data_IF_194058918460
#
_entry.id   IF_194058918460
#
_cell.length_a   1.000
_cell.length_b   1.000
_cell.length_c   1.000
_cell.angle_alpha   90.00
_cell.angle_beta   90.00
_cell.angle_gamma   90.00
#
_symmetry.space_group_name_H-M   'P 1'
#
loop_
_entity.id
_entity.type
_entity.pdbx_description
1 polymer ?
#
# COMPACT_ATOMS: atom_id res chain seq x y z
N UNK A 1 11.55 -1.44 32.94
CA UNK A 1 12.55 -1.85 31.65
C UNK A 1 12.43 -1.50 30.60
N UNK A 2 13.53 -0.61 29.93
CA UNK A 2 13.86 -0.49 28.36
C UNK A 2 13.65 -1.86 27.46
N UNK A 3 12.73 -1.42 26.86
CA UNK A 3 12.55 -2.18 25.84
C UNK A 3 13.72 -2.68 24.74
N UNK A 4 13.90 -4.00 24.17
CA UNK A 4 14.63 -3.50 23.72
C UNK A 4 14.77 -3.38 21.90
N UNK A 5 16.15 -2.91 21.40
CA UNK A 5 15.61 -2.21 20.33
C UNK A 5 15.10 -3.37 19.30
N UNK A 6 13.89 -2.67 18.08
CA UNK A 6 13.36 -3.61 17.25
C UNK A 6 14.29 -3.91 15.86
N UNK A 7 14.46 -4.90 15.42
CA UNK A 7 15.07 -5.16 14.38
C UNK A 7 14.53 -3.91 12.87
N UNK A 8 15.73 -3.63 12.05
CA UNK A 8 15.66 -2.63 11.55
C UNK A 8 14.73 -2.93 10.61
N UNK A 9 14.13 -3.79 9.91
CA UNK A 9 13.54 -4.03 9.63
C UNK A 9 11.97 -4.11 9.46
N UNK A 10 11.90 -4.68 10.94
CA UNK A 10 10.60 -4.86 11.76
C UNK A 10 10.04 -3.08 12.27
N UNK A 11 11.08 -2.76 12.46
CA UNK A 11 11.24 -1.08 12.49
C UNK A 11 10.49 -0.31 11.30
N UNK A 12 10.69 -0.45 10.22
CA UNK A 12 10.61 0.14 8.74
C UNK A 12 9.05 -0.46 8.55
N UNK A 13 8.67 -1.46 8.72
CA UNK A 13 7.00 -2.27 8.72
C UNK A 13 6.37 -1.57 9.41
N UNK A 14 6.57 -1.34 11.26
CA UNK A 14 5.47 -0.43 11.72
C UNK A 14 5.74 0.94 11.31
N UNK A 15 6.47 1.60 10.74
CA UNK A 15 6.39 2.19 10.25
C UNK A 15 5.50 3.15 9.13
N UNK A 16 5.45 1.91 8.00
CA UNK A 16 4.79 2.07 7.01
C UNK A 16 3.07 1.47 7.89
N UNK A 17 2.90 0.84 8.63
CA UNK A 17 1.55 0.55 9.01
C UNK A 17 1.14 1.89 9.83
N UNK A 18 2.36 2.44 10.90
CA UNK A 18 1.79 3.86 11.36
C UNK A 18 1.22 4.90 10.68
N UNK A 19 1.75 4.92 9.77
CA UNK A 19 1.41 6.23 8.66
C UNK A 19 0.26 5.60 7.61
N UNK A 20 0.18 4.58 7.39
CA UNK A 20 -1.19 3.73 6.80
C UNK A 20 -2.39 4.67 7.83
N UNK A 21 -2.46 3.91 8.72
CA UNK A 21 -3.23 4.41 9.67
C UNK A 21 -3.62 6.09 10.33
N UNK A 22 -2.45 6.51 10.09
CA UNK A 22 -2.60 8.23 10.21
C UNK A 22 -2.85 8.32 9.01
N UNK A 23 -3.07 7.69 7.64
CA UNK A 23 -3.85 8.20 7.03
C UNK A 23 -5.38 7.80 6.50
N UNK A 24 -5.93 7.22 7.46
CA UNK A 24 -7.07 6.72 7.65
C UNK A 24 -7.72 7.56 8.62
N UNK A 25 -7.34 8.53 9.42
CA UNK A 25 -8.04 9.79 10.10
C UNK A 25 -7.41 11.25 9.24
N UNK A 26 -6.96 11.15 8.54
CA UNK A 26 -6.18 12.55 8.24
C UNK A 26 -5.94 13.19 6.87
N UNK A 27 -5.92 13.78 6.23
CA UNK A 27 -5.53 14.29 4.77
C UNK A 27 -3.82 13.98 4.69
N UNK A 28 -3.48 13.07 4.00
CA UNK A 28 -1.89 12.33 3.61
C UNK A 28 -1.11 13.40 3.41
N UNK A 29 -1.60 14.44 2.68
CA UNK A 29 -0.94 15.94 2.54
C UNK A 29 -0.09 16.65 3.39
N UNK A 30 -1.11 16.66 4.91
CA UNK A 30 -0.74 16.96 5.88
C UNK A 30 0.04 16.23 7.21
N UNK A 31 0.26 15.15 6.87
CA UNK A 31 0.57 14.03 7.77
C UNK A 31 2.45 14.85 7.96
N UNK A 32 3.11 15.25 8.91
CA UNK A 32 4.64 15.04 9.02
C UNK A 32 5.02 14.45 9.70
N UNK A 33 6.60 14.22 9.86
CA UNK A 33 7.20 13.23 10.07
C UNK A 33 7.33 13.64 11.80
N UNK A 34 7.11 14.54 11.98
CA UNK A 34 6.79 14.71 13.60
C UNK A 34 5.48 13.98 13.77
N UNK A 35 4.32 14.24 13.09
CA UNK A 35 2.89 13.90 13.44
C UNK A 35 3.36 11.68 13.82
N UNK A 36 3.54 11.51 12.58
CA UNK A 36 4.44 9.95 12.40
C UNK A 36 5.38 9.48 13.66
N UNK A 37 6.40 10.39 13.91
CA UNK A 37 7.01 10.01 15.16
C UNK A 37 6.10 9.42 16.93
N UNK A 38 5.13 10.83 16.69
CA UNK A 38 4.45 11.24 17.90
C UNK A 38 3.60 9.53 18.27
N UNK A 39 2.43 9.61 16.43
CA UNK A 39 1.77 8.41 16.75
C UNK A 39 2.79 7.00 17.02
N UNK A 40 3.53 7.07 16.93
CA UNK A 40 4.76 6.01 17.24
C UNK A 40 5.47 5.88 18.69
N UNK A 41 5.07 6.96 19.27
CA UNK A 41 5.82 7.41 20.55
C UNK A 41 7.49 7.32 20.57
N UNK A 42 7.53 7.73 19.72
CA UNK A 42 9.17 8.13 18.78
C UNK A 42 10.04 9.53 18.66
N UNK A 43 10.93 9.60 18.78
CA UNK A 43 11.78 11.39 17.78
C UNK A 43 11.52 11.26 16.51
N UNK A 44 11.55 12.46 15.90
CA UNK A 44 11.97 12.20 15.07
C UNK A 44 13.36 11.56 14.31
N UNK A 45 14.49 12.09 14.97
CA UNK A 45 15.47 11.37 14.92
C UNK A 45 15.56 9.73 14.92
N UNK A 46 14.45 9.54 15.53
CA UNK A 46 14.99 7.79 15.70
C UNK A 46 13.98 7.29 14.21
N UNK A 47 13.07 8.23 13.91
CA UNK A 47 12.36 7.65 12.24
C UNK A 47 13.21 8.11 11.32
N UNK A 48 14.78 9.11 11.53
CA UNK A 48 15.38 9.69 10.23
C UNK A 48 16.23 7.98 10.25
N UNK A 49 16.18 7.49 11.51
CA UNK A 49 17.90 6.16 10.90
C UNK A 49 17.43 5.40 10.63
N UNK A 50 15.85 5.35 10.20
CA UNK A 50 15.65 4.11 9.34
C UNK A 50 15.09 4.29 7.71
N UNK A 51 14.75 6.18 8.13
CA UNK A 51 14.02 6.23 6.77
C UNK A 51 14.67 8.06 6.12
N UNK A 52 15.30 7.60 5.45
CA UNK A 52 16.44 9.15 5.10
C UNK A 52 15.34 10.68 4.74
N UNK A 53 14.53 10.37 4.52
CA UNK A 53 13.39 11.57 4.09
C UNK A 53 12.21 11.32 4.62
N UNK A 54 11.10 11.68 4.27
CA UNK A 54 9.47 12.12 4.44
C UNK A 54 9.26 10.97 3.03
N UNK A 55 9.79 11.22 1.52
CA UNK A 55 9.50 10.58 0.26
C UNK A 55 10.15 8.73 0.57
N UNK A 56 10.91 8.85 1.20
CA UNK A 56 11.41 7.40 1.78
C UNK A 56 10.10 6.90 2.22
N UNK A 57 9.17 7.36 2.93
CA UNK A 57 8.32 6.55 3.98
C UNK A 57 7.73 6.20 2.88
N UNK A 58 7.20 7.07 1.80
CA UNK A 58 6.12 7.63 1.56
C UNK A 58 6.32 6.13 0.37
N UNK A 59 7.24 5.69 -0.14
CA UNK A 59 7.88 4.82 -1.48
C UNK A 59 7.72 3.53 -0.94
N UNK A 60 8.18 3.23 0.38
CA UNK A 60 7.79 2.25 1.25
C UNK A 60 6.64 1.49 1.37
N UNK A 61 5.65 2.68 1.77
CA UNK A 61 4.45 2.35 1.46
C UNK A 61 3.46 1.97 1.14
N UNK A 62 3.97 2.58 -0.27
CA UNK A 62 3.59 2.20 -1.69
C UNK A 62 4.08 1.01 -2.00
N UNK A 63 5.16 0.18 -1.94
CA UNK A 63 5.89 -0.63 -1.71
C UNK A 63 4.97 -1.78 -1.03
N UNK A 64 4.70 -1.60 -0.21
CA UNK A 64 4.00 -2.60 0.77
C UNK A 64 2.46 -2.37 0.11
N UNK A 65 1.85 -1.61 -0.24
CA UNK A 65 0.42 -1.46 -0.58
C UNK A 65 0.73 -2.76 -1.77
N UNK A 66 1.51 -2.29 -2.77
CA UNK A 66 1.51 -2.97 -3.76
C UNK A 66 2.05 -4.44 -4.07
N UNK A 67 2.60 -4.92 -2.71
CA UNK A 67 3.17 -5.97 -2.61
C UNK A 67 1.56 -6.86 -1.90
N UNK A 68 1.22 -6.81 -1.06
CA UNK A 68 0.00 -6.89 -0.34
C UNK A 68 -1.22 -7.25 -1.28
N UNK A 69 -1.50 -6.03 -2.01
CA UNK A 69 -2.09 -5.89 -2.56
C UNK A 69 -2.18 -6.67 -3.97
N UNK A 70 -1.15 -6.87 -4.44
CA UNK A 70 -1.51 -7.89 -5.65
C UNK A 70 -1.06 -8.74 -5.74
N UNK A 71 -0.84 -9.70 -4.51
CA UNK A 71 -0.22 -11.24 -3.83
C UNK A 71 -1.84 -12.05 -2.90
N UNK A 72 -2.75 -10.63 -2.72
CA UNK A 72 -4.22 -11.00 -2.43
C UNK A 72 -4.88 -11.12 -3.70
N UNK A 73 -4.66 -10.18 -4.39
CA UNK A 73 -5.86 -10.74 -5.89
C UNK A 73 -5.00 -11.52 -5.92
N UNK A 74 -4.13 -11.96 -6.62
CA UNK A 74 -3.25 -13.22 -7.65
C UNK A 74 -3.89 -14.30 -6.49
N UNK A 75 -3.96 -14.61 -5.26
CA UNK A 75 -4.64 -15.48 -4.45
C UNK A 75 -5.76 -15.77 -4.31
N UNK A 76 -6.28 -14.97 -4.85
CA UNK A 76 -7.91 -14.71 -4.48
C UNK A 76 -8.13 -15.48 -6.29
N UNK A 77 -7.50 -15.03 -7.24
CA UNK A 77 -8.04 -15.02 -8.63
C UNK A 77 -7.45 -16.95 -8.68
N UNK A 78 -6.49 -17.07 -8.11
CA UNK A 78 -5.61 -18.42 -8.16
C UNK A 78 -6.77 -20.00 -7.75
N UNK A 79 -7.97 -19.12 -6.88
CA UNK A 79 -8.45 -20.11 -5.99
C UNK A 79 -9.77 -20.59 -6.64
N UNK A 80 -10.31 -19.63 -7.73
CA UNK A 80 -11.70 -19.18 -8.56
C UNK A 80 -11.81 -20.53 -9.89
N UNK A 81 -13.30 -21.24 -9.88
CA UNK A 81 -13.45 -22.03 -11.07
C UNK A 81 -13.17 -21.67 -12.35
N UNK A 82 -13.65 -20.47 -12.52
CA UNK A 82 -13.88 -19.71 -13.88
C UNK A 82 -13.20 -18.34 -13.79
N UNK A 83 -12.83 -17.19 -15.29
CA UNK A 83 -12.38 -16.50 -15.40
C UNK A 83 -13.44 -15.45 -14.95
N UNK A 84 -14.71 -15.41 -14.87
CA UNK A 84 -15.48 -14.55 -14.04
C UNK A 84 -15.83 -14.61 -12.81
N UNK A 85 -15.54 -15.83 -12.26
CA UNK A 85 -15.67 -16.24 -10.71
C UNK A 85 -14.11 -15.60 -10.10
N UNK A 86 -13.36 -15.67 -11.40
CA UNK A 86 -11.81 -15.27 -10.31
C UNK A 86 -12.08 -13.69 -10.41
N UNK A 87 -12.71 -12.25 -11.25
CA UNK A 87 -13.08 -11.33 -11.60
C UNK A 87 -13.82 -10.79 -9.85
N UNK A 88 -15.00 -11.65 -9.43
CA UNK A 88 -15.35 -11.47 -8.22
C UNK A 88 -14.68 -11.62 -7.33
N UNK A 89 -13.88 -12.91 -7.13
CA UNK A 89 -12.68 -12.83 -6.53
C UNK A 89 -11.56 -11.67 -6.09
N UNK A 90 -11.26 -11.41 -7.46
CA UNK A 90 -10.37 -10.42 -7.19
C UNK A 90 -10.98 -8.97 -6.66
N UNK A 91 -12.37 -8.91 -6.81
CA UNK A 91 -13.30 -7.36 -6.24
C UNK A 91 -13.36 -7.54 -5.36
N UNK A 92 -13.73 -8.90 -4.36
CA UNK A 92 -14.01 -8.74 -2.75
C UNK A 92 -12.70 -8.94 -2.23
N UNK A 93 -11.77 -9.43 -2.69
CA UNK A 93 -10.46 -9.44 -1.63
C UNK A 93 -9.51 -7.63 -1.96
N UNK A 94 -10.07 -7.10 -3.59
CA UNK A 94 -9.75 -5.90 -2.74
C UNK A 94 -9.98 -4.81 -2.01
N UNK A 95 -12.27 -5.30 -2.21
CA UNK A 95 -13.05 -4.43 -1.18
C UNK A 95 -12.78 -4.69 0.15
N UNK A 96 -12.28 -6.04 0.51
CA UNK A 96 -11.56 -6.03 1.89
C UNK A 96 -10.35 -5.85 2.33
N UNK A 97 -9.29 -5.11 1.15
CA UNK A 97 -8.07 -4.98 1.75
C UNK A 97 -8.30 -3.17 1.82
N UNK A 98 -8.91 -2.82 1.35
CA UNK A 98 -9.59 -1.30 1.38
C UNK A 98 -10.32 -0.78 2.69
N UNK A 99 -10.65 -2.22 2.72
CA UNK A 99 -11.68 -1.55 4.11
C UNK A 99 -10.97 -2.04 5.09
N UNK A 100 -9.85 -3.05 5.30
CA UNK A 100 -9.04 -3.25 6.51
C UNK A 100 -7.69 -2.24 6.34
N UNK A 101 -7.58 -1.57 5.07
CA UNK A 101 -6.90 -0.21 5.09
C UNK A 101 -7.16 0.67 4.51
N UNK A 102 -8.37 1.23 5.24
CA UNK A 102 -8.65 2.42 4.97
C UNK A 102 -7.94 4.05 4.28
N UNK A 103 -6.45 3.89 4.62
CA UNK A 103 -5.60 4.76 4.38
C UNK A 103 -4.70 4.95 3.16
N UNK A 104 -4.73 3.56 3.16
CA UNK A 104 -4.45 3.27 1.48
C UNK A 104 -4.91 3.94 0.60
N UNK A 105 -6.23 4.26 0.08
CA UNK A 105 -6.84 4.66 -0.99
C UNK A 105 -6.75 6.13 -1.28
N UNK A 106 -6.74 6.47 0.32
CA UNK A 106 -6.61 8.41 0.25
C UNK A 106 -4.58 8.57 -0.04
N UNK A 107 -3.87 7.80 0.61
CA UNK A 107 -2.14 7.33 -0.14
C UNK A 107 -2.09 7.66 -1.41
N UNK A 108 -2.74 6.60 -1.90
CA UNK A 108 -2.67 6.19 -3.16
C UNK A 108 -3.13 7.70 -4.43
N UNK A 109 -4.38 7.94 -4.06
CA UNK A 109 -4.98 8.80 -4.85
C UNK A 109 -3.74 10.08 -4.54
N UNK A 110 -3.70 10.32 -3.27
CA UNK A 110 -2.95 11.81 -2.98
C UNK A 110 -1.84 11.82 -3.71
N UNK A 111 -1.00 11.15 -3.78
CA UNK A 111 0.59 10.86 -4.69
C UNK A 111 -0.30 10.72 -6.09
N UNK A 112 -1.42 10.20 -6.43
CA UNK A 112 -1.32 10.42 -7.81
C UNK A 112 -1.45 11.88 -8.41
N UNK A 113 -1.77 12.33 -7.68
CA UNK A 113 -3.05 13.84 -7.86
C UNK A 113 -1.57 14.93 -7.50
N UNK A 114 -0.04 14.41 -6.87
CA UNK A 114 0.73 15.73 -7.08
C UNK A 114 1.60 15.56 -8.41
N UNK A 115 1.91 17.31 -8.04
CA UNK A 115 2.74 17.80 -9.27
C UNK A 115 3.88 17.16 -9.52
N UNK A 116 4.81 16.75 -8.55
CA UNK A 116 5.78 16.18 -9.17
C UNK A 116 5.71 14.83 -9.31
N UNK A 117 7.16 14.13 -9.83
CA UNK A 117 7.67 13.11 -10.13
C UNK A 117 7.93 12.43 -9.04
N UNK A 118 7.49 11.81 -7.86
CA UNK A 118 7.65 11.20 -6.77
C UNK A 118 8.34 9.51 -7.00
N UNK A 119 9.15 9.05 -6.37
CA UNK A 119 9.22 7.44 -6.44
C UNK A 119 8.12 6.72 -5.94
N UNK A 120 7.24 6.81 -4.93
CA UNK A 120 5.89 6.69 -4.41
C UNK A 120 4.92 6.88 -5.76
N UNK A 121 4.96 7.83 -6.45
CA UNK A 121 4.25 7.95 -7.70
C UNK A 121 4.25 7.40 -8.42
N UNK A 122 5.51 6.86 -8.84
CA UNK A 122 5.92 5.71 -10.13
C UNK A 122 5.77 4.43 -9.70
N UNK A 123 5.28 4.15 -8.23
CA UNK A 123 5.01 2.72 -7.53
C UNK A 123 3.85 2.99 -7.62
N UNK A 124 3.04 3.70 -7.56
CA UNK A 124 1.29 3.69 -7.62
C UNK A 124 1.18 3.21 -8.91
N UNK A 125 1.64 4.30 -9.50
CA UNK A 125 1.40 4.08 -11.48
C UNK A 125 1.72 2.31 -12.09
N UNK A 126 2.78 1.72 -11.54
CA UNK A 126 3.25 0.42 -11.98
C UNK A 126 2.17 -0.73 -11.39
N UNK A 127 1.57 0.12 -9.98
CA UNK A 127 0.83 -1.23 -9.21
C UNK A 127 -0.18 -1.02 -9.68
N UNK A 128 -0.99 0.25 -10.56
CA UNK A 128 -2.48 0.18 -11.68
C UNK A 128 -1.98 -0.33 -13.03
N UNK A 129 -1.25 -0.11 -13.28
CA UNK A 129 -0.55 -1.32 -14.58
C UNK A 129 -0.58 -2.20 -14.57
N UNK A 130 -0.11 -3.08 -13.42
CA UNK A 130 -0.37 -4.49 -12.83
C UNK A 130 -1.22 -4.86 -12.63
N UNK A 131 -2.17 -4.07 -11.97
CA UNK A 131 -3.70 -4.44 -11.58
C UNK A 131 -4.57 -4.99 -12.66
N UNK A 132 -3.91 -3.82 -13.77
CA UNK A 132 -4.93 -3.60 -14.76
C UNK A 132 -4.80 -5.13 -15.77
N UNK A 133 -3.31 -5.32 -15.70
CA UNK A 133 -3.20 -6.72 -16.37
C UNK A 133 -3.55 -8.14 -16.07
N UNK A 134 -3.37 -8.34 -14.46
CA UNK A 134 -4.42 -9.29 -14.23
C UNK A 134 -5.63 -9.00 -14.61
N UNK A 135 -6.55 -8.30 -14.37
CA UNK A 135 -7.87 -8.17 -15.03
C UNK A 135 -8.22 -8.82 -15.77
N UNK A 136 -7.40 -7.62 -17.09
CA UNK A 136 -6.98 -8.23 -18.62
C UNK A 136 -6.77 -9.66 -19.32
N UNK A 137 -6.04 -10.16 -18.36
CA UNK A 137 -5.84 -11.41 -18.93
C UNK A 137 -6.96 -12.29 -18.66
N UNK A 138 -7.89 -11.93 -17.52
CA UNK A 138 -9.22 -12.75 -16.77
C UNK A 138 -10.27 -12.71 -17.95
N UNK A 139 -10.15 -11.65 -18.42
CA UNK A 139 -11.49 -11.28 -19.62
C UNK A 139 -11.13 -11.62 -20.66
N UNK A 140 -9.78 -11.69 -21.64
CA UNK A 140 -9.23 -12.45 -22.26
C UNK A 140 -9.58 -13.74 -22.19
N UNK A 141 -9.40 -14.35 -21.23
CA UNK A 141 -9.63 -16.01 -20.76
C UNK A 141 -11.11 -16.00 -20.80
N UNK A 142 -11.92 -15.29 -20.30
CA UNK A 142 -13.04 -15.63 -20.16
C UNK A 142 -13.70 -14.85 -21.47
N UNK A 143 -13.73 -14.51 -22.68
CA UNK A 143 -14.02 -14.42 -23.54
C UNK A 143 -13.43 -15.89 -24.32
N UNK A 144 -12.32 -16.17 -24.55
CA UNK A 144 -12.14 -17.33 -25.03
C UNK A 144 -12.89 -18.51 -24.40
N UNK A 145 -13.33 -18.98 -23.31
CA UNK A 145 -14.40 -19.68 -23.00
C UNK A 145 -15.51 -20.01 -22.70
N UNK A 146 -16.28 -18.82 -23.73
CA UNK A 146 -17.91 -18.79 -24.06
C UNK A 146 -18.53 -18.19 -23.10
#
# INVERSE_FOLDING_TARGET
>A
MRAKPLPAETRRAVTVEAVIELAAERDPGEITTAAIASHMKLTQGALFRHFPSKDAIWEAVMEWVAERLLARVDRAAALAASPVAALQAIFLAHADFVAEHPGVPRMLFGELQRAEATPAKRLARTLLERYGERIRARLEAGKAAG
#
